data_IF_565371202872
#
_entry.id   IF_565371202872
#
_cell.length_a   1.000
_cell.length_b   1.000
_cell.length_c   1.000
_cell.angle_alpha   90.00
_cell.angle_beta   90.00
_cell.angle_gamma   90.00
#
_symmetry.space_group_name_H-M   'P 1'
#
loop_
_entity.id
_entity.type
_entity.pdbx_description
1 polymer ?
#
# COMPACT_ATOMS: atom_id res chain seq x y z
N UNK A 1 -4.41 11.30 8.59
CA UNK A 1 -4.18 9.87 8.78
C UNK A 1 -2.49 9.26 8.52
N UNK A 2 -2.83 9.57 7.29
CA UNK A 2 -1.21 8.85 6.68
C UNK A 2 -0.10 10.31 6.71
N UNK A 3 -0.46 11.19 7.30
CA UNK A 3 0.44 12.35 7.90
C UNK A 3 0.91 11.95 9.27
N UNK A 4 -0.11 11.60 10.03
CA UNK A 4 0.48 11.16 11.74
C UNK A 4 1.53 9.85 11.49
N UNK A 5 1.46 9.44 10.50
CA UNK A 5 2.62 8.14 10.36
C UNK A 5 4.07 8.82 9.87
N UNK A 6 4.08 10.32 9.54
CA UNK A 6 5.84 11.24 9.50
C UNK A 6 6.27 10.70 10.70
N UNK A 7 5.90 10.70 11.93
CA UNK A 7 6.60 10.48 13.12
C UNK A 7 7.07 9.11 13.61
N UNK A 8 6.30 8.18 13.13
CA UNK A 8 6.76 6.62 13.17
C UNK A 8 7.01 6.22 11.59
N UNK A 9 8.62 5.55 11.89
CA UNK A 9 9.48 5.33 10.44
C UNK A 9 9.00 3.45 9.81
N UNK A 10 7.68 3.74 9.77
CA UNK A 10 6.67 2.08 9.80
C UNK A 10 7.21 1.90 8.18
N UNK A 11 7.09 3.14 7.45
CA UNK A 11 6.83 2.73 6.13
C UNK A 11 8.16 3.41 5.41
N UNK A 12 8.94 2.76 4.44
CA UNK A 12 9.72 3.10 3.02
C UNK A 12 9.36 4.33 2.28
N UNK A 13 9.63 5.45 2.48
CA UNK A 13 8.81 6.37 1.21
C UNK A 13 9.64 6.00 0.51
N UNK A 14 9.04 6.50 -0.86
CA UNK A 14 9.50 5.80 -2.57
C UNK A 14 9.68 7.17 -3.11
N UNK A 15 11.03 7.17 -4.11
CA UNK A 15 10.90 8.55 -5.21
C UNK A 15 10.79 7.97 -6.84
N UNK A 16 10.02 8.46 -6.93
CA UNK A 16 9.45 8.59 -8.89
C UNK A 16 10.61 9.36 -9.74
N UNK A 17 11.70 10.16 -9.34
CA UNK A 17 12.27 10.64 -10.08
C UNK A 17 13.55 11.37 -8.97
N UNK A 18 14.58 12.36 -10.04
CA UNK A 18 15.24 12.46 -8.62
C UNK A 18 15.53 14.08 -8.21
N UNK A 19 13.67 14.70 -8.75
CA UNK A 19 13.61 16.03 -8.00
C UNK A 19 12.29 15.28 -7.63
N UNK A 20 11.53 14.49 -7.73
CA UNK A 20 10.08 14.24 -7.28
C UNK A 20 10.22 14.07 -5.57
N UNK A 21 8.73 14.53 -4.50
CA UNK A 21 9.00 14.58 -3.44
C UNK A 21 9.03 12.49 -3.24
N UNK A 22 9.08 12.43 -2.14
CA UNK A 22 8.88 11.34 -1.15
C UNK A 22 7.76 10.71 -1.06
N UNK A 23 6.86 9.30 -1.40
CA UNK A 23 5.49 9.15 -1.15
C UNK A 23 5.32 7.82 -0.48
N UNK A 24 4.50 7.69 0.06
CA UNK A 24 3.85 6.43 0.55
C UNK A 24 2.27 6.09 -0.24
N UNK A 25 2.10 7.08 -0.71
CA UNK A 25 0.36 6.87 -1.03
C UNK A 25 0.34 8.10 -1.91
N UNK A 26 -0.79 7.76 -3.15
CA UNK A 26 -1.81 8.51 -3.97
C UNK A 26 -3.35 8.14 -3.70
N UNK A 27 -4.10 9.38 -3.67
CA UNK A 27 -5.37 9.23 -3.54
C UNK A 27 -5.95 10.03 -4.76
N UNK A 28 -6.93 8.86 -4.87
CA UNK A 28 -7.91 9.54 -6.58
C UNK A 28 -9.40 9.62 -5.51
N UNK A 29 -10.20 10.02 -6.20
CA UNK A 29 -11.68 10.41 -5.90
C UNK A 29 -12.14 8.85 -5.06
N UNK A 30 -12.29 7.85 -5.46
CA UNK A 30 -12.61 6.25 -5.14
C UNK A 30 -11.91 5.18 -4.72
N UNK A 31 -10.46 5.86 -4.72
CA UNK A 31 -9.16 4.86 -4.57
C UNK A 31 -8.06 5.45 -4.03
N UNK A 32 -7.48 4.65 -3.14
CA UNK A 32 -6.24 5.31 -2.53
C UNK A 32 -5.20 4.16 -2.75
N UNK A 33 -3.83 4.28 -3.11
CA UNK A 33 -2.73 3.85 -3.42
C UNK A 33 -1.41 3.24 -2.88
N UNK A 34 -1.20 2.64 -2.04
CA UNK A 34 -0.35 2.60 -1.04
C UNK A 34 1.01 1.88 -1.50
N UNK A 35 2.27 2.68 -0.62
CA UNK A 35 3.23 2.56 -1.60
C UNK A 35 4.65 1.87 -0.02
N UNK A 36 5.03 0.57 -0.16
CA UNK A 36 5.79 0.06 0.41
C UNK A 36 6.81 -0.74 0.06
N UNK A 37 7.86 -1.18 0.67
CA UNK A 37 8.93 -2.07 0.08
C UNK A 37 8.10 -3.34 0.54
N UNK A 38 8.50 -4.41 -0.27
CA UNK A 38 7.92 -5.53 -0.64
C UNK A 38 8.71 -6.78 0.87
N UNK A 39 8.18 -6.15 1.95
CA UNK A 39 8.64 -7.08 3.40
C UNK A 39 8.03 -6.67 4.19
N UNK A 40 7.46 -8.54 4.85
CA UNK A 40 6.90 -8.33 5.95
C UNK A 40 7.04 -7.56 7.07
N UNK A 41 7.32 -6.76 7.39
CA UNK A 41 7.69 -5.37 8.07
C UNK A 41 6.70 -4.49 7.54
N UNK A 42 7.14 -4.18 6.93
CA UNK A 42 6.15 -2.49 6.33
C UNK A 42 4.88 -2.96 6.09
N UNK A 43 4.44 -4.43 5.40
CA UNK A 43 3.50 -5.36 4.72
C UNK A 43 2.52 -5.15 6.32
N UNK A 44 2.78 -5.51 7.90
CA UNK A 44 2.63 -5.35 8.61
C UNK A 44 1.72 -3.55 8.97
N UNK A 45 3.15 -3.15 9.17
CA UNK A 45 2.44 -1.70 9.12
C UNK A 45 2.06 -0.61 8.62
N UNK A 46 1.49 -1.47 7.07
CA UNK A 46 0.47 -0.46 6.57
C UNK A 46 -0.89 -1.50 7.08
N UNK A 47 -0.76 -2.46 7.44
CA UNK A 47 -2.06 -3.62 8.36
C UNK A 47 -2.21 -2.35 9.48
N UNK A 48 -1.58 -2.01 10.29
CA UNK A 48 -1.52 -1.44 11.42
C UNK A 48 -2.28 0.08 10.77
N UNK A 49 -1.73 0.77 10.25
CA UNK A 49 -2.10 2.18 9.61
C UNK A 49 -3.75 1.83 9.48
N UNK A 50 -4.13 0.83 8.86
CA UNK A 50 -5.60 0.65 7.98
C UNK A 50 -6.20 0.25 9.23
N UNK A 51 -5.76 -0.62 10.50
CA UNK A 51 -6.69 -0.81 11.52
C UNK A 51 -6.63 0.47 12.61
N UNK A 52 -5.49 1.50 12.45
CA UNK A 52 -5.54 2.62 13.12
C UNK A 52 -6.77 3.38 12.64
N UNK A 53 -6.86 3.40 11.62
CA UNK A 53 -7.94 4.13 10.67
C UNK A 53 -9.35 3.76 10.89
N UNK A 54 -9.48 2.35 10.74
CA UNK A 54 -10.64 2.27 11.18
C UNK A 54 -11.34 2.28 12.82
N UNK A 55 -10.30 2.09 13.15
CA UNK A 55 -10.68 2.76 14.82
C UNK A 55 -10.83 4.57 15.13
N UNK A 56 -10.44 5.00 14.22
CA UNK A 56 -10.26 6.62 14.37
C UNK A 56 -11.84 6.88 13.68
N UNK A 57 -11.71 6.33 11.94
CA UNK A 57 -12.92 6.64 11.60
C UNK A 57 -14.43 6.17 11.69
N UNK A 58 -14.32 5.14 12.17
CA UNK A 58 -15.48 3.95 12.93
C UNK A 58 -15.71 3.44 11.61
N UNK A 59 -15.18 3.60 9.94
CA UNK A 59 -14.98 2.80 8.93
C UNK A 59 -14.42 1.53 8.97
N UNK A 60 -15.19 0.32 8.42
CA UNK A 60 -14.29 -1.19 8.33
C UNK A 60 -13.68 -0.95 7.42
N UNK A 61 -12.24 -0.75 6.60
CA UNK A 61 -11.80 -1.43 5.09
C UNK A 61 -11.61 -2.62 4.92
N UNK A 62 -12.76 -2.68 3.46
CA UNK A 62 -13.02 -4.35 2.86
C UNK A 62 -11.89 -5.00 2.24
N UNK A 63 -11.14 -5.25 2.84
CA UNK A 63 -9.79 -6.12 2.41
C UNK A 63 -10.23 -6.84 0.98
N UNK A 64 -11.12 -7.62 0.67
CA UNK A 64 -11.58 -8.40 -0.24
C UNK A 64 -11.98 -7.25 -1.78
N UNK A 65 -12.28 -5.82 -1.05
CA UNK A 65 -11.92 -4.71 -2.17
C UNK A 65 -10.57 -4.42 -2.27
N UNK A 66 -9.44 -4.96 -1.85
CA UNK A 66 -8.28 -4.38 -1.69
C UNK A 66 -7.92 -4.88 -2.41
N UNK A 67 -6.51 -4.78 -3.27
CA UNK A 67 -5.57 -5.79 -4.26
C UNK A 67 -4.08 -5.40 -3.96
N UNK A 68 -3.16 -6.21 -4.17
CA UNK A 68 -1.52 -6.26 -3.47
C UNK A 68 -0.98 -6.41 -5.28
N UNK A 69 -0.23 -5.28 -4.86
CA UNK A 69 1.01 -5.65 -6.82
C UNK A 69 2.16 -5.82 -6.23
N UNK A 70 2.92 -6.66 -6.93
CA UNK A 70 4.33 -6.81 -6.29
C UNK A 70 5.20 -6.23 -7.45
N UNK A 71 6.24 -6.23 -7.53
CA UNK A 71 7.48 -6.15 -8.53
C UNK A 71 7.44 -7.44 -9.25
N UNK A 72 7.61 -7.26 -10.52
CA UNK A 72 8.20 -8.47 -11.12
C UNK A 72 9.44 -9.50 -10.53
N UNK A 73 10.27 -8.78 -9.58
CA UNK A 73 11.58 -9.24 -9.13
C UNK A 73 11.33 -9.76 -7.90
N UNK A 74 9.98 -9.26 -7.09
CA UNK A 74 9.94 -9.99 -5.85
C UNK A 74 10.01 -11.49 -6.14
N UNK A 75 10.57 -12.05 -5.01
CA UNK A 75 9.99 -13.67 -4.97
C UNK A 75 9.15 -14.18 -4.14
N UNK A 76 8.71 -15.13 -4.84
CA UNK A 76 7.33 -15.83 -4.91
C UNK A 76 7.12 -16.23 -3.27
N UNK A 77 8.07 -17.06 -2.60
CA UNK A 77 7.96 -16.77 -1.17
C UNK A 77 7.83 -15.89 -0.31
N UNK A 78 8.18 -14.95 -0.73
CA UNK A 78 8.07 -13.31 -0.15
C UNK A 78 6.71 -12.92 -0.52
N UNK A 79 6.27 -13.23 -1.61
CA UNK A 79 4.63 -12.61 -1.80
C UNK A 79 3.80 -13.42 -1.39
N UNK A 80 4.02 -14.57 -1.12
CA UNK A 80 2.81 -15.77 -0.15
C UNK A 80 3.28 -14.87 1.31
N UNK A 81 4.00 -14.56 1.84
CA UNK A 81 4.09 -14.47 3.24
C UNK A 81 3.19 -13.10 3.41
N UNK A 82 3.72 -12.23 2.27
CA UNK A 82 3.16 -10.70 2.33
C UNK A 82 1.38 -10.88 2.05
N UNK A 83 1.04 -12.03 1.34
CA UNK A 83 -0.40 -12.23 1.15
C UNK A 83 -1.06 -12.52 2.40
N UNK A 84 -0.70 -13.35 2.96
CA UNK A 84 -0.66 -13.83 4.19
C UNK A 84 -0.87 -12.90 5.45
N UNK A 85 -0.27 -11.97 5.72
CA UNK A 85 0.02 -10.78 6.41
C UNK A 85 -1.29 -10.17 6.29
N UNK A 86 -1.43 -9.50 4.86
CA UNK A 86 -2.47 -8.65 4.55
C UNK A 86 -4.00 -8.98 4.28
N UNK A 87 -3.85 -10.27 3.73
CA UNK A 87 -5.44 -10.68 3.50
C UNK A 87 -5.65 -10.86 2.31
N UNK A 88 -4.75 -10.24 1.70
CA UNK A 88 -5.33 -9.15 0.03
C UNK A 88 -4.90 -10.52 -1.04
N UNK A 89 -5.51 -10.35 -2.25
CA UNK A 89 -5.31 -11.04 -3.34
C UNK A 89 -4.44 -10.07 -3.78
N UNK A 90 -3.12 -10.71 -4.86
CA UNK A 90 -2.64 -10.25 -5.53
C UNK A 90 -3.10 -10.46 -6.80
N UNK A 91 -2.60 -8.64 -7.52
CA UNK A 91 -2.88 -8.55 -9.21
C UNK A 91 -1.90 -8.30 -9.83
N UNK A 92 -1.65 -9.54 -11.22
CA UNK A 92 -0.71 -9.25 -11.41
C UNK A 92 -0.38 -7.63 -12.59
N UNK A 93 -1.29 -7.40 -12.41
CA UNK A 93 -2.00 -5.90 -13.48
C UNK A 93 -2.94 -5.59 -12.85
N UNK A 94 -3.18 -3.97 -12.70
CA UNK A 94 -4.44 -3.07 -12.83
C UNK A 94 -4.50 -2.46 -13.58
N UNK A 95 -4.31 -2.74 -14.75
CA UNK A 95 -4.85 -2.65 -15.92
C UNK A 95 -4.21 -0.73 -16.22
N UNK A 96 -4.41 0.02 -17.57
CA UNK A 96 -4.77 1.42 -17.65
C UNK A 96 -5.84 1.45 -16.35
N UNK A 97 -5.48 2.40 -15.09
CA UNK A 97 -6.14 3.22 -14.16
C UNK A 97 -6.24 4.20 -14.74
N UNK A 98 -7.66 4.14 -14.61
CA UNK A 98 -8.67 5.37 -15.48
C UNK A 98 -8.41 6.71 -15.21
N UNK A 99 -7.47 6.97 -13.94
CA UNK A 99 -7.16 8.26 -13.76
C UNK A 99 -5.82 8.68 -14.29
N UNK A 100 -5.11 8.10 -14.55
CA UNK A 100 -4.02 8.27 -15.42
C UNK A 100 -4.09 9.60 -16.53
N UNK A 101 -3.16 9.97 -16.80
CA UNK A 101 -3.25 11.14 -17.89
C UNK A 101 -2.85 9.96 -19.29
N UNK A 102 -3.50 10.22 -20.04
CA UNK A 102 -3.29 9.66 -21.53
C UNK A 102 -1.94 10.10 -22.40
#
# INVERSE_FOLDING_TARGET
MLKATEGRKVLTKIKVGSNSPQINHILFADDTMLFCKASVSESTGVMQILRDYERASGQKVNVNKCSVIFEARTPEGLRQRIQQVMGMREVKDQGKYLGLPS
#
